data_IF_100276554510
#
_entry.id   IF_100276554510
#
_cell.length_a   1.000
_cell.length_b   1.000
_cell.length_c   1.000
_cell.angle_alpha   90.00
_cell.angle_beta   90.00
_cell.angle_gamma   90.00
#
_symmetry.space_group_name_H-M   'P 1'
#
loop_
_entity.id
_entity.type
_entity.pdbx_description
1 polymer ?
#
# COMPACT_ATOMS: atom_id res chain seq x y z
N UNK A 1 17.09 -21.20 -24.97
CA UNK A 1 17.18 -21.40 -23.44
C UNK A 1 15.52 -21.00 -23.42
N UNK A 2 15.23 -22.29 -22.46
CA UNK A 2 13.98 -22.42 -21.52
C UNK A 2 14.13 -21.60 -20.49
N UNK A 3 13.16 -20.66 -20.26
CA UNK A 3 13.22 -20.04 -19.21
C UNK A 3 12.46 -20.89 -18.31
N UNK A 4 12.66 -21.32 -16.71
CA UNK A 4 12.20 -21.86 -16.16
C UNK A 4 11.08 -20.89 -15.35
N UNK A 5 10.24 -20.86 -15.94
CA UNK A 5 9.16 -19.87 -15.23
C UNK A 5 8.23 -20.74 -14.48
N UNK A 6 9.12 -21.30 -13.16
CA UNK A 6 8.33 -21.88 -11.82
C UNK A 6 7.90 -20.87 -11.49
N UNK A 7 6.39 -20.64 -11.66
CA UNK A 7 5.39 -19.79 -10.91
C UNK A 7 5.67 -20.01 -9.24
N UNK A 8 6.61 -19.10 -8.20
CA UNK A 8 7.06 -19.25 -7.28
C UNK A 8 5.59 -18.57 -6.38
N UNK A 9 5.32 -19.51 -5.69
CA UNK A 9 4.26 -19.12 -4.62
C UNK A 9 5.08 -18.03 -4.08
N UNK A 10 3.90 -16.60 -4.26
CA UNK A 10 4.28 -15.22 -3.52
C UNK A 10 3.36 -15.20 -1.84
N UNK A 11 3.61 -15.34 -1.00
CA UNK A 11 3.19 -14.91 0.61
C UNK A 11 2.45 -13.91 0.53
N UNK A 12 1.16 -13.28 -0.06
CA UNK A 12 0.51 -11.89 0.55
C UNK A 12 0.42 -11.87 1.48
N UNK A 13 1.16 -10.60 2.49
CA UNK A 13 1.06 -10.12 3.11
C UNK A 13 -0.34 -8.84 3.85
N UNK A 14 -0.97 -8.57 4.67
CA UNK A 14 -1.52 -7.52 4.61
C UNK A 14 -1.26 -6.77 6.17
N UNK A 15 -1.22 -5.39 5.68
CA UNK A 15 -0.56 -4.36 7.14
C UNK A 15 -1.85 -3.74 7.58
N UNK A 16 -1.75 -3.38 8.46
CA UNK A 16 -2.66 -2.82 9.48
C UNK A 16 -2.32 -1.12 9.65
N UNK A 17 -3.35 -0.49 9.68
CA UNK A 17 -3.06 1.09 9.76
C UNK A 17 -1.96 1.31 10.38
N UNK A 18 -1.18 0.81 11.36
CA UNK A 18 -0.21 1.38 12.29
C UNK A 18 0.90 0.53 11.81
N UNK A 19 0.70 -0.67 10.98
CA UNK A 19 2.04 -0.58 10.12
C UNK A 19 2.39 0.13 8.93
N UNK A 20 1.04 0.45 8.34
CA UNK A 20 1.17 1.65 6.99
C UNK A 20 1.82 2.89 7.71
N UNK A 21 1.29 3.37 8.27
CA UNK A 21 2.22 4.58 9.21
C UNK A 21 3.50 4.38 9.58
N UNK A 22 3.80 3.23 9.62
CA UNK A 22 5.33 2.97 10.21
C UNK A 22 5.89 3.00 8.99
N UNK A 23 5.63 2.40 7.56
CA UNK A 23 6.35 2.22 6.57
C UNK A 23 6.67 3.47 6.00
N UNK A 24 5.28 4.18 5.76
CA UNK A 24 5.10 5.62 4.77
C UNK A 24 5.60 6.22 5.66
N UNK A 25 5.78 6.48 7.57
CA UNK A 25 6.21 7.72 7.31
C UNK A 25 5.66 9.04 7.94
N UNK A 26 3.86 8.10 7.81
CA UNK A 26 2.84 9.74 7.90
C UNK A 26 1.83 9.46 8.98
N UNK A 27 0.75 10.25 9.21
CA UNK A 27 0.19 9.97 10.48
C UNK A 27 -1.46 8.87 9.81
N UNK A 28 -1.77 8.71 10.74
CA UNK A 28 -3.15 8.10 10.41
C UNK A 28 -4.04 9.09 9.69
N UNK A 29 -4.29 10.33 9.80
CA UNK A 29 -5.17 11.32 9.29
C UNK A 29 -5.03 11.12 7.66
N UNK A 30 -3.61 11.20 7.71
CA UNK A 30 -3.25 11.99 6.49
C UNK A 30 -3.22 10.58 5.43
N UNK A 31 -3.46 9.44 5.98
CA UNK A 31 -3.14 8.30 5.29
C UNK A 31 -4.87 8.27 4.91
N UNK A 32 -5.57 8.60 5.73
CA UNK A 32 -6.94 8.80 4.97
C UNK A 32 -7.52 9.73 4.51
N UNK A 33 -6.78 10.68 4.39
CA UNK A 33 -7.18 11.99 3.69
C UNK A 33 -5.85 11.61 2.24
N UNK A 34 -5.13 10.73 1.60
CA UNK A 34 -4.96 10.49 0.49
C UNK A 34 -6.04 9.24 -0.22
N UNK A 35 -6.87 8.66 0.84
CA UNK A 35 -7.86 7.52 0.19
C UNK A 35 -9.22 8.43 -0.07
N UNK A 36 -8.91 9.64 0.15
CA UNK A 36 -10.79 10.45 0.12
C UNK A 36 -10.22 11.12 -1.33
N UNK A 37 -11.38 10.91 -2.12
CA UNK A 37 -11.11 11.78 -3.54
C UNK A 37 -11.50 13.31 -3.41
N UNK A 38 -12.29 13.79 -2.04
CA UNK A 38 -12.44 14.90 -1.91
C UNK A 38 -11.72 15.96 -0.96
N UNK A 39 -10.51 14.95 -0.93
CA UNK A 39 -9.39 15.61 0.17
C UNK A 39 -8.09 16.34 -0.65
N UNK A 40 -7.50 17.33 -0.17
CA UNK A 40 -6.80 18.00 -1.13
C UNK A 40 -5.47 17.34 -1.37
N UNK A 41 -5.27 16.25 -0.51
CA UNK A 41 -4.03 15.54 -0.19
C UNK A 41 -4.22 14.09 -1.01
N UNK A 42 -5.64 13.89 -1.54
CA UNK A 42 -5.99 12.77 -2.34
C UNK A 42 -4.69 12.08 -3.25
N UNK A 43 -4.53 11.07 -3.41
CA UNK A 43 -3.33 10.06 -3.87
C UNK A 43 -4.03 9.01 -4.83
N UNK A 44 -4.80 8.91 -5.73
CA UNK A 44 -5.42 7.81 -6.46
C UNK A 44 -4.36 6.89 -6.80
N UNK A 45 -2.85 6.97 -6.61
CA UNK A 45 -1.82 6.24 -6.69
C UNK A 45 -1.81 5.09 -5.22
N UNK A 46 -2.06 5.61 -4.36
CA UNK A 46 -2.09 5.77 -2.77
C UNK A 46 -3.30 3.71 -3.19
N UNK A 47 -2.16 2.95 -2.38
CA UNK A 47 -2.71 1.13 -2.26
C UNK A 47 -4.51 1.49 -1.37
N UNK A 48 -5.56 0.79 -2.25
CA UNK A 48 -6.40 0.52 -1.49
C UNK A 48 -6.81 -0.19 -0.63
N UNK A 49 -7.66 -0.17 0.53
CA UNK A 49 -7.73 -0.89 1.77
C UNK A 49 -8.55 -2.51 1.43
N UNK A 50 -8.11 -3.04 1.95
CA UNK A 50 -9.14 -4.56 2.15
C UNK A 50 -9.88 -4.36 3.50
N UNK A 51 -11.03 -5.20 2.98
CA UNK A 51 -11.87 -5.31 4.30
C UNK A 51 -11.42 -6.71 4.68
N UNK A 52 -10.84 -6.72 6.16
CA UNK A 52 -10.40 -8.19 6.29
C UNK A 52 -11.21 -8.80 7.66
N UNK A 53 -12.36 -8.23 8.04
CA UNK A 53 -13.12 -8.97 8.86
C UNK A 53 -14.06 -7.54 9.05
N UNK A 54 -15.72 -7.51 9.46
CA UNK A 54 -16.54 -6.54 9.94
C UNK A 54 -15.85 -5.09 9.92
N UNK A 55 -14.72 -5.68 11.46
CA UNK A 55 -13.85 -4.11 12.19
C UNK A 55 -12.24 -4.04 11.70
N UNK A 56 -11.99 -5.12 11.36
CA UNK A 56 -10.55 -4.56 10.63
C UNK A 56 -10.38 -4.49 9.05
N UNK A 57 -9.73 -3.93 8.88
CA UNK A 57 -9.17 -3.44 7.45
C UNK A 57 -7.72 -3.09 6.63
N UNK A 58 -7.07 -3.42 6.39
CA UNK A 58 -5.63 -4.00 5.94
C UNK A 58 -5.54 -3.34 4.50
N UNK A 59 -3.99 -2.96 4.27
CA UNK A 59 -3.24 -2.59 2.53
C UNK A 59 -2.54 -4.06 2.25
N UNK A 60 -2.34 -4.64 1.62
CA UNK A 60 -1.53 -5.05 0.48
C UNK A 60 -0.28 -4.62 0.90
N UNK A 61 1.22 -5.60 2.07
CA UNK A 61 2.20 -4.91 1.90
C UNK A 61 2.99 -4.87 0.43
N UNK A 62 3.02 -5.77 -0.49
CA UNK A 62 3.34 -5.60 -1.93
C UNK A 62 2.66 -4.23 -2.66
N UNK A 63 1.53 -3.96 -2.41
CA UNK A 63 1.18 -2.64 -3.39
C UNK A 63 1.96 -1.28 -2.45
N UNK A 64 1.85 -1.28 -1.19
CA UNK A 64 2.40 -0.51 -0.27
C UNK A 64 4.17 -0.24 -0.51
N UNK A 65 4.75 -1.36 -0.97
CA UNK A 65 5.93 -1.18 -1.40
C UNK A 65 6.02 -0.87 -2.50
N UNK A 66 5.57 -1.49 -3.50
CA UNK A 66 5.29 -0.56 -4.83
C UNK A 66 5.23 1.00 -5.05
N UNK A 67 4.33 1.21 -4.07
CA UNK A 67 3.79 2.97 -3.85
C UNK A 67 5.03 3.90 -3.08
N UNK A 68 5.72 3.09 -2.65
CA UNK A 68 6.87 3.82 -1.96
C UNK A 68 8.48 3.73 -2.93
N UNK A 69 8.22 2.56 -3.73
CA UNK A 69 8.78 2.22 -5.03
C UNK A 69 8.96 3.45 -5.90
N UNK A 70 7.35 3.91 -6.29
CA UNK A 70 7.14 4.76 -7.19
C UNK A 70 7.17 6.42 -6.72
N UNK A 71 7.36 6.13 -5.55
CA UNK A 71 7.83 7.86 -4.88
C UNK A 71 8.90 7.81 -4.47
N UNK A 72 9.33 6.95 -4.99
CA UNK A 72 11.22 7.26 -4.51
C UNK A 72 12.02 7.26 -5.68
N UNK A 73 11.28 6.76 -6.87
CA UNK A 73 11.73 6.68 -8.46
C UNK A 73 11.40 8.28 -8.84
N UNK A 74 10.19 8.64 -8.51
CA UNK A 74 10.18 10.12 -8.46
C UNK A 74 10.62 10.95 -7.59
N UNK A 75 11.74 11.00 -7.00
CA UNK A 75 12.48 11.90 -6.28
C UNK A 75 13.65 12.38 -7.47
N UNK A 76 13.05 13.32 -7.82
CA UNK A 76 14.48 13.75 -8.60
C UNK A 76 15.88 14.19 -7.98
#
# INVERSE_FOLDING_TARGET
MNAFTGQTFQMNQLLNIKQVVLFVGVCRSTIYEMMDENSPYYDPTFPKKVKITQNRIGWSAWEINQWIEDKLASRE
#
